data_IF_857486101328
#
_entry.id   IF_857486101328
#
_cell.length_a   1.000
_cell.length_b   1.000
_cell.length_c   1.000
_cell.angle_alpha   90.00
_cell.angle_beta   90.00
_cell.angle_gamma   90.00
#
_symmetry.space_group_name_H-M   'P 1'
#
loop_
_entity.id
_entity.type
_entity.pdbx_description
1 polymer ?
#
# COMPACT_ATOMS: atom_id res chain seq x y z
N UNK A 1 -27.36 60.69 4.64
CA UNK A 1 -26.20 60.30 3.31
C UNK A 1 -25.20 59.46 4.30
N UNK A 2 -24.30 59.69 5.82
CA UNK A 2 -23.45 59.14 6.24
C UNK A 2 -23.91 57.58 6.95
N UNK A 3 -25.33 56.98 6.91
CA UNK A 3 -25.02 55.71 7.18
C UNK A 3 -25.67 54.77 6.20
N UNK A 4 -26.13 54.89 5.10
CA UNK A 4 -26.01 54.01 3.88
C UNK A 4 -25.11 53.84 3.54
N UNK A 5 -23.94 54.21 3.48
CA UNK A 5 -22.42 53.61 3.38
C UNK A 5 -22.18 52.63 4.00
N UNK A 6 -22.45 52.73 5.80
CA UNK A 6 -21.58 51.60 6.82
C UNK A 6 -22.36 50.58 6.47
N UNK A 7 -23.84 50.91 6.04
CA UNK A 7 -24.58 49.40 5.86
C UNK A 7 -24.66 48.78 4.20
N UNK A 8 -23.62 49.18 3.27
CA UNK A 8 -22.60 48.53 2.15
C UNK A 8 -21.91 47.90 2.45
N UNK A 9 -21.05 48.48 3.56
CA UNK A 9 -19.77 48.19 3.54
C UNK A 9 -19.74 46.91 4.95
N UNK A 10 -21.14 46.60 5.43
CA UNK A 10 -21.35 45.45 6.10
C UNK A 10 -21.71 44.17 5.77
N UNK A 11 -22.69 44.37 5.28
CA UNK A 11 -23.09 43.29 3.78
C UNK A 11 -21.92 42.92 2.67
N UNK A 12 -21.30 43.90 2.56
CA UNK A 12 -20.09 43.58 2.00
C UNK A 12 -19.04 42.48 2.66
N UNK A 13 -18.84 42.53 3.50
CA UNK A 13 -18.37 41.68 4.69
C UNK A 13 -18.30 40.36 4.92
N UNK A 14 -20.04 40.37 4.31
CA UNK A 14 -20.46 39.09 4.82
C UNK A 14 -20.87 38.27 3.12
N UNK A 15 -20.25 38.87 2.45
CA UNK A 15 -20.43 38.60 0.95
C UNK A 15 -18.93 38.08 0.55
N UNK A 16 -17.75 38.25 1.25
CA UNK A 16 -16.39 37.51 1.27
C UNK A 16 -17.13 36.48 1.89
N UNK A 17 -18.12 35.36 2.00
CA UNK A 17 -17.64 33.52 2.07
C UNK A 17 -16.89 33.07 1.04
N UNK A 18 -15.47 33.36 1.35
CA UNK A 18 -14.59 32.37 0.55
C UNK A 18 -15.05 31.08 0.44
N UNK A 19 -15.77 31.02 -1.33
CA UNK A 19 -15.98 30.38 -1.69
C UNK A 19 -15.24 29.01 -1.63
N UNK A 20 -14.61 28.78 -0.68
CA UNK A 20 -13.99 27.72 -0.73
C UNK A 20 -14.19 26.77 -1.81
N UNK A 21 -13.24 26.12 -3.09
CA UNK A 21 -13.42 25.82 -3.84
C UNK A 21 -13.75 24.32 -3.26
N UNK A 22 -14.82 23.28 -2.80
CA UNK A 22 -14.72 22.19 -2.26
C UNK A 22 -14.46 21.61 -3.23
N UNK A 23 -13.74 20.95 -3.58
CA UNK A 23 -13.78 19.18 -5.02
C UNK A 23 -13.96 18.24 -3.79
N UNK A 24 -15.27 17.73 -4.16
CA UNK A 24 -15.58 16.19 -3.76
C UNK A 24 -15.48 15.50 -4.61
N UNK A 25 -15.02 14.60 -4.84
CA UNK A 25 -14.24 13.13 -5.55
C UNK A 25 -14.57 11.90 -5.53
N UNK A 26 -15.77 11.34 -6.31
CA UNK A 26 -16.38 9.80 -5.85
C UNK A 26 -15.23 9.28 -6.73
N UNK A 27 -14.13 8.12 -6.61
CA UNK A 27 -13.51 7.87 -7.27
C UNK A 27 -12.97 5.86 -6.95
N UNK A 28 -12.70 5.34 -7.64
CA UNK A 28 -12.56 3.45 -7.92
C UNK A 28 -11.52 3.26 -8.51
N UNK A 29 -11.69 1.39 -8.34
CA UNK A 29 -11.08 1.07 -9.65
C UNK A 29 -12.32 -0.75 -8.89
N UNK A 30 -12.83 -0.85 -10.25
CA UNK A 30 -13.10 -2.36 -10.71
C UNK A 30 -12.30 -3.12 -11.53
N UNK A 31 -11.72 -4.32 -11.22
CA UNK A 31 -11.11 -4.89 -11.33
C UNK A 31 -11.64 -6.56 -11.46
N UNK A 32 -11.60 -7.32 -12.17
CA UNK A 32 -12.25 -8.62 -12.04
C UNK A 32 -11.57 -9.38 -13.19
N UNK A 33 -11.65 -10.36 -13.23
CA UNK A 33 -10.73 -11.63 -13.85
C UNK A 33 -10.66 -13.17 -13.65
N UNK A 34 -10.42 -13.99 -14.46
CA UNK A 34 -10.21 -15.27 -14.44
C UNK A 34 -9.15 -15.74 -14.02
N UNK A 35 -8.78 -16.38 -12.18
CA UNK A 35 -7.72 -16.82 -12.01
C UNK A 35 -7.69 -18.01 -11.81
N UNK A 36 -6.54 -18.80 -12.13
CA UNK A 36 -6.05 -20.29 -12.14
C UNK A 36 -4.95 -20.13 -11.15
N UNK A 37 -5.27 -20.86 -10.19
CA UNK A 37 -3.87 -21.24 -9.51
C UNK A 37 -3.50 -22.44 -8.80
N UNK A 38 -1.99 -23.42 -8.81
CA UNK A 38 -1.91 -24.73 -8.72
C UNK A 38 -3.35 -24.85 -7.72
N UNK A 39 -3.47 -26.42 -7.56
CA UNK A 39 -3.78 -26.92 -6.27
C UNK A 39 -5.34 -26.28 -6.40
N UNK A 40 -5.96 -25.13 -6.61
CA UNK A 40 -7.49 -24.59 -6.43
C UNK A 40 -8.01 -24.32 -7.83
N UNK A 41 -9.32 -24.53 -7.66
CA UNK A 41 -10.30 -24.45 -9.03
C UNK A 41 -10.08 -23.04 -9.75
N UNK A 42 -10.47 -23.12 -10.63
CA UNK A 42 -10.64 -21.60 -11.54
C UNK A 42 -11.84 -20.79 -10.91
N UNK A 43 -11.77 -19.51 -10.37
CA UNK A 43 -12.61 -18.72 -9.81
C UNK A 43 -12.64 -17.13 -10.63
N UNK A 44 -13.57 -16.56 -10.24
CA UNK A 44 -13.52 -15.23 -10.38
C UNK A 44 -12.65 -14.50 -9.41
N UNK A 45 -11.74 -13.86 -9.76
CA UNK A 45 -10.73 -12.87 -8.89
C UNK A 45 -10.70 -11.16 -9.40
N UNK A 46 -9.37 -11.00 -8.87
CA UNK A 46 -8.91 -9.28 -9.28
C UNK A 46 -7.80 -9.35 -8.97
N UNK A 47 -6.80 -8.79 -10.03
CA UNK A 47 -5.44 -8.31 -10.33
C UNK A 47 -5.38 -7.21 -9.38
N UNK A 48 -6.04 -6.35 -8.99
CA UNK A 48 -5.71 -5.24 -8.76
C UNK A 48 -7.15 -4.94 -7.02
N UNK A 49 -6.46 -4.25 -6.00
CA UNK A 49 -7.18 -3.98 -5.27
C UNK A 49 -8.66 -3.23 -5.90
N UNK A 50 -9.65 -3.96 -5.58
CA UNK A 50 -10.62 -3.11 -5.92
C UNK A 50 -11.39 -1.94 -4.93
N UNK A 51 -11.52 -0.76 -5.33
CA UNK A 51 -11.54 0.08 -4.23
C UNK A 51 -12.94 1.18 -4.73
N UNK A 52 -13.67 1.42 -3.59
CA UNK A 52 -14.37 2.85 -3.87
C UNK A 52 -14.33 3.86 -2.82
N UNK A 53 -14.06 5.01 -3.38
CA UNK A 53 -13.82 6.05 -2.72
C UNK A 53 -14.78 7.27 -2.41
N UNK A 54 -14.00 8.10 -1.67
CA UNK A 54 -14.98 9.51 -1.48
C UNK A 54 -13.20 10.30 -0.75
N UNK A 55 -13.31 11.52 -1.37
CA UNK A 55 -11.63 12.69 -1.36
C UNK A 55 -12.05 13.70 -1.42
N UNK A 56 -11.83 14.39 -0.78
CA UNK A 56 -11.89 16.08 -1.31
C UNK A 56 -11.29 16.95 -0.32
N UNK A 57 -10.76 18.14 -1.08
CA UNK A 57 -10.36 18.98 -0.49
C UNK A 57 -10.79 20.47 -0.65
N UNK A 58 -10.56 21.29 0.63
CA UNK A 58 -11.33 22.65 0.47
C UNK A 58 -10.25 23.71 0.55
N UNK A 59 -10.42 24.60 0.35
CA UNK A 59 -9.64 25.84 0.32
C UNK A 59 -9.59 26.36 1.31
N UNK A 60 -8.97 26.71 2.38
CA UNK A 60 -8.99 27.49 3.64
C UNK A 60 -8.28 28.96 3.38
N UNK A 61 -8.07 29.34 2.28
CA UNK A 61 -7.06 30.48 1.97
C UNK A 61 -5.74 30.50 2.55
N UNK A 62 -4.95 31.90 2.19
CA UNK A 62 -3.40 31.86 2.59
C UNK A 62 -2.93 30.61 2.44
N UNK A 63 -3.05 30.17 1.35
CA UNK A 63 -2.11 28.95 1.14
C UNK A 63 -2.74 27.27 1.73
N UNK A 64 -3.55 26.72 2.58
CA UNK A 64 -3.85 25.95 3.41
C UNK A 64 -5.41 25.33 2.96
N UNK A 65 -5.29 24.19 2.79
CA UNK A 65 -6.49 23.48 2.40
C UNK A 65 -6.33 22.11 3.65
N UNK A 66 -7.86 22.20 3.76
CA UNK A 66 -8.89 20.81 4.66
C UNK A 66 -8.69 19.50 3.61
N UNK A 67 -8.60 18.44 4.38
CA UNK A 67 -8.66 16.98 3.27
C UNK A 67 -9.57 16.50 3.70
N UNK A 68 -9.57 15.21 3.70
CA UNK A 68 -10.86 13.94 3.90
C UNK A 68 -10.65 13.19 2.91
N UNK A 69 -10.73 11.98 3.62
CA UNK A 69 -10.45 10.49 2.48
C UNK A 69 -10.87 8.99 2.98
N UNK A 70 -11.82 8.85 2.66
CA UNK A 70 -12.42 7.29 3.07
C UNK A 70 -12.49 6.51 1.65
N UNK A 71 -11.71 5.51 2.20
CA UNK A 71 -11.62 4.53 0.93
C UNK A 71 -12.27 2.94 1.69
N UNK A 72 -13.35 2.50 0.63
CA UNK A 72 -13.72 0.66 1.11
C UNK A 72 -12.70 0.12 0.42
N UNK A 73 -12.65 -0.93 0.39
CA UNK A 73 -12.29 -2.06 -0.87
C UNK A 73 -13.19 -3.41 -0.80
N UNK A 74 -12.89 -4.11 -2.02
CA UNK A 74 -14.09 -4.80 -1.80
C UNK A 74 -13.92 -6.18 -2.74
N UNK A 75 -14.51 -7.16 -2.95
CA UNK A 75 -14.57 -8.67 -3.62
C UNK A 75 -15.52 -8.78 -4.96
N UNK A 76 -15.26 -8.27 -6.38
CA UNK A 76 -15.90 -8.21 -7.12
C UNK A 76 -16.83 -9.53 -7.40
N UNK A 77 -16.24 -10.45 -7.71
CA UNK A 77 -17.23 -11.86 -7.47
C UNK A 77 -18.48 -11.92 -6.67
N UNK A 78 -18.31 -11.66 -4.87
CA UNK A 78 -19.40 -11.89 -4.03
C UNK A 78 -19.74 -10.29 -3.62
N UNK A 79 -19.13 -9.03 -4.31
CA UNK A 79 -19.49 -7.96 -3.86
C UNK A 79 -19.49 -7.62 -2.12
N UNK A 80 -19.06 -8.27 -1.23
CA UNK A 80 -18.59 -8.37 -0.27
C UNK A 80 -17.70 -7.44 -0.05
N UNK A 81 -16.88 -6.51 1.38
CA UNK A 81 -15.76 -6.55 2.18
C UNK A 81 -14.60 -7.40 1.38
N UNK A 82 -13.48 -6.42 1.10
CA UNK A 82 -12.15 -7.11 0.72
C UNK A 82 -12.35 -8.33 1.63
N UNK A 83 -11.60 -9.36 1.20
CA UNK A 83 -11.03 -10.85 2.00
C UNK A 83 -9.90 -10.93 2.41
N UNK A 84 -9.09 -10.52 3.41
CA UNK A 84 -7.68 -11.18 3.52
C UNK A 84 -7.20 -12.61 3.13
N UNK A 85 -5.89 -12.92 3.03
CA UNK A 85 -5.56 -13.86 2.85
C UNK A 85 -5.74 -14.90 4.20
N UNK A 86 -6.10 -14.32 5.34
CA UNK A 86 -6.50 -15.16 6.41
C UNK A 86 -8.13 -15.92 5.51
N UNK A 87 -8.73 -15.13 5.32
CA UNK A 87 -10.26 -15.79 4.94
C UNK A 87 -11.38 -14.56 5.47
N UNK A 88 -10.80 -14.15 6.14
CA UNK A 88 -11.58 -12.87 7.21
C UNK A 88 -12.15 -11.71 6.00
N UNK A 89 -13.38 -11.72 6.75
CA UNK A 89 -13.90 -9.83 6.09
C UNK A 89 -12.68 -8.58 6.35
N UNK A 90 -12.39 -7.24 5.54
CA UNK A 90 -12.03 -6.52 5.99
C UNK A 90 -12.80 -5.48 6.66
N UNK A 91 -12.59 -4.68 7.61
CA UNK A 91 -13.50 -3.48 7.81
C UNK A 91 -13.89 -2.49 7.05
N UNK A 92 -14.93 -1.75 6.75
CA UNK A 92 -15.87 -0.90 5.80
C UNK A 92 -14.47 -0.11 4.94
N UNK A 93 -13.96 0.72 5.76
CA UNK A 93 -12.90 1.77 5.24
C UNK A 93 -11.23 1.16 5.66
N UNK A 94 -11.32 0.12 5.10
CA UNK A 94 -10.19 -0.43 4.97
C UNK A 94 -8.94 0.00 4.07
N UNK A 95 -9.02 0.79 3.28
CA UNK A 95 -8.27 1.30 2.31
C UNK A 95 -7.52 2.70 2.81
N UNK A 96 -8.20 3.34 2.96
CA UNK A 96 -8.58 4.87 4.28
C UNK A 96 -8.92 5.22 5.07
N UNK A 97 -9.33 6.01 5.94
CA UNK A 97 -9.78 6.97 6.86
C UNK A 97 -9.55 7.77 7.41
N UNK A 98 -9.25 9.19 6.55
CA UNK A 98 -8.31 10.04 6.97
C UNK A 98 -8.97 11.65 7.07
N UNK A 99 -8.23 12.70 7.98
CA UNK A 99 -8.50 13.83 7.52
C UNK A 99 -7.12 14.85 8.11
N UNK A 100 -7.00 15.83 7.61
CA UNK A 100 -6.15 16.80 7.32
C UNK A 100 -5.75 17.51 6.68
N UNK A 101 -4.46 18.93 7.16
CA UNK A 101 -4.30 19.82 6.93
C UNK A 101 -3.16 19.79 5.80
N UNK A 102 -3.08 20.83 4.67
CA UNK A 102 -1.71 20.98 2.98
C UNK A 102 -1.71 22.08 3.36
N UNK A 103 -0.51 22.63 3.72
CA UNK A 103 0.07 23.59 2.79
C UNK A 103 1.28 24.03 2.49
N UNK A 104 2.07 24.71 2.81
CA UNK A 104 3.62 24.92 2.03
C UNK A 104 4.42 24.05 2.94
N UNK A 105 4.23 23.75 4.11
CA UNK A 105 4.49 22.67 5.38
C UNK A 105 4.34 21.54 5.09
N UNK A 106 3.79 21.43 3.70
CA UNK A 106 3.36 20.04 3.53
C UNK A 106 2.17 19.40 3.45
N UNK A 107 2.17 18.25 3.81
CA UNK A 107 0.74 17.69 4.56
C UNK A 107 0.72 16.94 5.43
N UNK A 108 -0.26 17.49 6.47
CA UNK A 108 -0.52 16.60 7.84
C UNK A 108 -1.80 15.75 7.77
N UNK A 109 -1.77 14.43 8.38
CA UNK A 109 -3.21 13.66 7.82
C UNK A 109 -3.26 12.85 9.75
N UNK A 110 -4.09 12.49 9.97
CA UNK A 110 -4.75 11.64 11.36
C UNK A 110 -6.02 10.74 10.61
N UNK A 111 -5.69 9.75 11.49
CA UNK A 111 -6.47 8.51 10.98
C UNK A 111 -5.90 7.22 10.36
N UNK A 112 -6.87 6.34 9.77
CA UNK A 112 -6.17 5.10 9.31
C UNK A 112 -5.83 5.02 7.76
N UNK A 113 -4.50 4.38 7.50
CA UNK A 113 -4.14 4.04 6.00
C UNK A 113 -2.50 3.29 6.25
N UNK A 114 -2.67 3.24 4.85
CA UNK A 114 -1.19 2.43 4.80
C UNK A 114 -0.05 3.65 5.33
N UNK A 115 1.22 2.58 5.70
CA UNK A 115 2.22 3.25 6.40
C UNK A 115 2.95 3.71 5.22
N UNK A 116 3.83 5.03 5.72
CA UNK A 116 4.83 5.32 4.41
C UNK A 116 6.01 4.44 3.31
N UNK A 117 6.31 3.44 4.33
CA UNK A 117 6.94 2.29 3.28
C UNK A 117 5.89 1.82 2.57
N UNK A 118 4.85 1.29 3.28
CA UNK A 118 4.33 0.62 1.90
C UNK A 118 2.99 1.07 1.32
N UNK A 119 3.31 2.25 1.25
CA UNK A 119 2.96 3.15 -0.13
C UNK A 119 3.75 3.48 -0.75
N UNK A 120 5.08 3.73 -0.64
CA UNK A 120 6.42 3.71 -1.77
C UNK A 120 7.01 3.15 -2.26
N UNK A 121 7.23 1.22 -1.82
CA UNK A 121 7.75 0.09 -1.92
C UNK A 121 7.45 -0.57 -3.45
N UNK A 122 5.79 -0.08 -3.52
CA UNK A 122 5.81 -1.06 -5.14
C UNK A 122 5.93 0.02 -6.09
N UNK A 123 6.09 1.10 -5.77
CA UNK A 123 6.76 1.80 -7.15
C UNK A 123 8.14 1.21 -7.69
N UNK A 124 8.61 0.30 -7.33
CA UNK A 124 10.51 0.27 -7.26
C UNK A 124 10.36 -1.40 -7.76
N UNK A 125 8.94 -2.24 -8.40
CA UNK A 125 8.52 -3.53 -8.73
C UNK A 125 7.54 -3.28 -9.93
N UNK A 126 7.71 -4.33 -11.13
CA UNK A 126 6.73 -4.16 -12.56
C UNK A 126 5.64 -4.21 -12.48
N UNK A 127 4.82 -4.89 -11.59
CA UNK A 127 3.19 -5.21 -11.12
C UNK A 127 3.08 -4.31 -10.33
N UNK A 128 3.60 -3.25 -9.84
CA UNK A 128 3.03 -2.03 -9.10
C UNK A 128 2.31 -2.34 -7.91
N UNK A 129 2.92 -3.29 -6.77
CA UNK A 129 2.53 -3.79 -5.81
C UNK A 129 1.07 -4.61 -6.01
N UNK A 130 0.49 -5.30 -6.97
CA UNK A 130 -0.77 -5.72 -6.89
C UNK A 130 -0.38 -6.98 -5.73
N UNK A 131 -1.70 -7.28 -5.43
CA UNK A 131 -1.74 -7.88 -3.99
C UNK A 131 -1.84 -9.54 -4.61
N UNK A 132 -2.35 -9.84 -5.47
CA UNK A 132 -2.13 -11.56 -6.07
C UNK A 132 -0.82 -11.74 -6.55
N UNK A 133 -0.34 -12.89 -6.83
CA UNK A 133 0.70 -13.23 -6.71
C UNK A 133 1.54 -13.57 -7.55
N UNK A 134 0.81 -12.43 -8.99
CA UNK A 134 1.82 -12.41 -10.16
C UNK A 134 2.55 -11.43 -9.26
N UNK A 135 2.17 -9.72 -8.69
CA UNK A 135 3.29 -9.60 -8.03
C UNK A 135 3.66 -9.81 -7.30
N UNK A 136 5.36 -8.59 -6.74
CA UNK A 136 6.13 -9.25 -5.99
C UNK A 136 6.15 -8.81 -4.55
N UNK A 137 5.15 -8.15 -4.38
CA UNK A 137 5.33 -7.17 -3.17
C UNK A 137 4.65 -8.22 -1.56
N UNK A 138 3.79 -8.89 -1.84
CA UNK A 138 3.36 -9.44 -0.82
C UNK A 138 4.05 -10.66 -0.26
N UNK A 139 4.63 -11.35 -1.95
CA UNK A 139 5.30 -12.47 -1.86
C UNK A 139 6.32 -12.88 -1.38
N UNK A 140 7.26 -11.53 -1.73
CA UNK A 140 8.52 -11.17 -1.76
C UNK A 140 9.22 -9.85 -0.73
N UNK A 141 8.35 -8.56 -1.38
CA UNK A 141 9.55 -8.09 -0.51
C UNK A 141 8.94 -7.75 0.93
N UNK A 142 7.87 -8.27 0.88
CA UNK A 142 7.25 -7.90 2.40
C UNK A 142 6.85 -9.14 2.94
N UNK A 143 6.59 -10.18 2.39
CA UNK A 143 6.50 -11.12 2.65
C UNK A 143 6.67 -11.53 4.22
N UNK A 144 5.58 -11.71 5.11
CA UNK A 144 6.32 -12.27 6.75
C UNK A 144 6.31 -10.99 7.45
N UNK A 145 6.28 -9.75 7.24
CA UNK A 145 6.02 -8.29 7.58
C UNK A 145 4.63 -8.43 7.67
N UNK A 146 4.30 -7.85 8.92
CA UNK A 146 3.10 -7.05 9.62
C UNK A 146 3.44 -5.56 10.33
N UNK A 147 2.71 -4.54 9.86
CA UNK A 147 3.08 -3.28 9.98
C UNK A 147 1.79 -3.42 11.79
N UNK A 148 1.12 -4.24 11.90
CA UNK A 148 -0.03 -4.20 13.18
C UNK A 148 -0.18 -5.55 12.88
N UNK A 149 1.12 -6.48 14.10
CA UNK A 149 0.83 -8.30 14.27
C UNK A 149 -0.02 -8.14 15.67
N UNK A 150 -0.59 -6.98 16.07
CA UNK A 150 -1.40 -7.17 17.34
C UNK A 150 -2.95 -6.45 16.78
N UNK A 151 -3.17 -6.71 16.03
CA UNK A 151 -4.83 -6.01 15.55
C UNK A 151 -5.30 -7.62 15.32
N UNK A 152 -6.69 -7.40 15.27
CA UNK A 152 -7.33 -8.40 14.90
C UNK A 152 -7.27 -9.47 13.83
N UNK A 153 -7.99 -10.67 13.68
CA UNK A 153 -7.47 -11.58 12.34
C UNK A 153 -7.73 -10.57 11.07
N UNK A 154 -8.64 -10.04 11.14
CA UNK A 154 -9.46 -9.15 10.30
C UNK A 154 -8.75 -7.82 9.60
N UNK A 155 -7.81 -7.65 10.16
CA UNK A 155 -6.88 -6.00 9.88
C UNK A 155 -5.89 -6.70 8.98
N UNK A 156 -6.05 -5.66 7.76
CA UNK A 156 -4.91 -5.59 7.08
C UNK A 156 -3.63 -5.15 7.41
N UNK A 157 -2.70 -6.09 7.69
CA UNK A 157 -1.45 -6.09 8.13
C UNK A 157 0.05 -5.15 7.54
N UNK A 158 -0.37 -4.17 6.91
CA UNK A 158 -0.30 -3.24 6.07
C UNK A 158 0.05 -1.48 6.27
N UNK A 159 -1.20 -1.61 7.72
CA UNK A 159 -2.00 -0.15 8.13
C UNK A 159 -1.58 -0.06 9.17
N UNK A 160 -1.94 1.63 9.82
CA UNK A 160 -2.21 1.92 10.92
C UNK A 160 -3.19 2.53 11.16
N UNK A 161 -4.52 2.24 12.19
CA UNK A 161 -5.33 3.39 12.73
C UNK A 161 -4.49 3.89 14.06
N UNK A 162 -4.71 4.84 14.10
CA UNK A 162 -4.62 5.98 14.97
C UNK A 162 -2.90 6.59 15.00
N UNK A 163 -3.09 6.89 14.01
CA UNK A 163 -1.79 7.27 13.65
C UNK A 163 -2.14 8.85 13.17
N UNK A 164 -0.84 9.37 12.79
CA UNK A 164 -0.42 10.67 12.37
C UNK A 164 0.58 10.18 10.98
N UNK A 165 0.14 11.03 9.98
CA UNK A 165 0.76 11.04 8.86
C UNK A 165 1.87 12.23 8.32
N UNK A 166 2.96 12.50 8.03
CA UNK A 166 3.01 13.64 7.64
C UNK A 166 4.03 13.52 5.92
N UNK A 167 4.10 14.17 5.27
CA UNK A 167 4.32 14.44 3.50
C UNK A 167 4.96 15.45 3.84
N UNK A 168 6.18 15.81 3.34
CA UNK A 168 6.95 16.82 2.96
C UNK A 168 6.51 17.66 1.81
N UNK A 169 6.75 18.82 1.45
CA UNK A 169 6.68 19.29 -0.09
C UNK A 169 7.69 18.58 -0.66
N UNK A 170 7.68 18.42 -1.92
CA UNK A 170 8.99 17.79 -2.97
C UNK A 170 9.28 18.88 -3.40
N UNK A 171 10.68 18.92 -2.88
CA UNK A 171 11.89 19.63 -3.17
C UNK A 171 12.86 18.87 -3.97
N UNK A 172 12.49 19.48 -5.70
CA UNK A 172 13.67 19.11 -7.01
C UNK A 172 13.51 17.50 -6.99
N UNK A 173 12.33 16.84 -6.49
CA UNK A 173 12.16 15.66 -7.06
C UNK A 173 12.20 15.06 -5.43
N UNK A 174 13.22 15.12 -4.21
CA UNK A 174 12.84 14.57 -3.18
C UNK A 174 11.25 14.78 -2.71
N UNK A 175 11.38 13.66 -1.50
CA UNK A 175 10.23 13.81 -0.65
C UNK A 175 10.57 13.00 0.69
N UNK A 176 9.99 13.32 1.54
CA UNK A 176 9.98 12.77 2.86
C UNK A 176 8.48 12.45 3.55
N UNK A 177 8.49 11.07 3.75
CA UNK A 177 6.88 10.93 4.35
C UNK A 177 7.25 10.05 5.88
N UNK A 178 6.76 9.89 6.74
CA UNK A 178 6.82 9.78 7.99
C UNK A 178 5.45 9.52 8.65
N UNK A 179 5.40 8.58 9.50
CA UNK A 179 3.77 8.04 10.10
C UNK A 179 4.39 7.83 11.84
N UNK A 180 3.54 7.86 12.95
CA UNK A 180 3.60 7.21 14.28
C UNK A 180 2.59 7.28 14.52
N UNK A 181 2.25 6.28 14.81
CA UNK A 181 1.09 5.22 15.73
C UNK A 181 0.99 5.22 17.10
N UNK A 182 0.08 5.05 17.60
CA UNK A 182 -0.34 5.09 19.15
C UNK A 182 0.12 3.31 19.30
N UNK A 183 1.14 2.66 20.21
CA UNK A 183 0.83 1.51 20.48
C UNK A 183 -0.10 0.59 21.22
N UNK A 184 -1.44 0.78 20.36
CA UNK A 184 -2.73 0.33 21.22
C UNK A 184 -2.83 -0.79 21.36
N UNK A 185 -3.73 -1.52 22.37
CA UNK A 185 -4.75 -2.57 22.40
C UNK A 185 -5.86 -2.56 21.73
N UNK A 186 -5.71 -3.30 19.91
CA UNK A 186 -6.84 -3.60 19.67
C UNK A 186 -7.49 -4.84 19.78
N UNK A 187 -7.90 -5.63 21.05
CA UNK A 187 -8.16 -6.55 21.19
C UNK A 187 -7.77 -7.71 20.09
N UNK A 188 -6.36 -7.64 20.24
CA UNK A 188 -6.10 -8.02 19.53
C UNK A 188 -5.30 -9.69 19.71
N UNK A 189 -5.08 -10.57 19.15
CA UNK A 189 -5.06 -11.92 19.07
C UNK A 189 -3.23 -11.69 20.06
N UNK A 190 -3.25 -13.45 20.74
CA UNK A 190 -1.81 -13.59 21.12
C UNK A 190 -0.93 -13.78 20.25
N UNK A 191 -0.03 -13.13 20.34
CA UNK A 191 1.60 -13.21 19.48
C UNK A 191 2.45 -13.85 20.57
N UNK A 192 2.28 -15.11 20.13
CA UNK A 192 3.19 -16.26 20.97
C UNK A 192 4.55 -15.33 21.28
N UNK A 193 5.49 -15.13 20.36
CA UNK A 193 6.88 -14.26 20.01
C UNK A 193 7.78 -15.04 20.79
N UNK A 194 8.41 -15.07 21.30
CA UNK A 194 9.40 -16.01 22.50
C UNK A 194 8.83 -16.80 23.51
N UNK A 195 8.04 -16.68 23.60
CA UNK A 195 7.02 -17.13 24.63
C UNK A 195 6.76 -18.49 24.51
N UNK A 196 5.42 -19.06 25.04
CA UNK A 196 4.89 -20.52 24.54
C UNK A 196 3.45 -20.31 24.31
N UNK A 197 2.69 -21.34 24.04
CA UNK A 197 1.41 -20.91 24.24
C UNK A 197 0.75 -20.93 25.26
N UNK A 198 1.07 -21.24 26.39
CA UNK A 198 0.80 -21.31 27.87
C UNK A 198 1.17 -19.80 28.82
N UNK A 199 1.93 -19.34 27.68
CA UNK A 199 2.56 -17.71 28.53
C UNK A 199 3.51 -16.84 27.20
N UNK A 200 2.64 -16.88 26.14
CA UNK A 200 2.59 -15.99 24.96
C UNK A 200 3.51 -14.31 25.13
N UNK A 201 4.41 -14.01 24.74
CA UNK A 201 5.27 -12.71 24.81
C UNK A 201 3.79 -11.61 24.96
N UNK A 202 2.68 -11.97 24.18
CA UNK A 202 2.14 -10.87 24.21
C UNK A 202 0.52 -11.37 23.86
N UNK A 203 0.08 -11.76 25.29
CA UNK A 203 -1.14 -12.10 25.40
C UNK A 203 -2.47 -11.80 24.38
N UNK A 204 -3.47 -12.11 24.79
CA UNK A 204 -4.99 -11.52 23.85
C UNK A 204 -4.69 -10.53 24.85
N UNK A 205 -4.79 -8.88 24.17
CA UNK A 205 -5.05 -7.85 24.66
C UNK A 205 -3.96 -7.17 24.99
N UNK A 206 -2.88 -7.50 24.92
CA UNK A 206 -1.40 -7.18 25.71
C UNK A 206 -1.08 -5.68 24.98
N UNK A 207 -0.84 -4.65 25.73
CA UNK A 207 -0.35 -3.63 24.98
C UNK A 207 1.32 -4.08 24.05
N UNK A 208 1.42 -3.61 23.35
CA UNK A 208 2.66 -3.39 22.46
C UNK A 208 4.00 -2.81 23.24
N UNK A 209 5.12 -3.41 22.97
CA UNK A 209 6.18 -3.18 23.71
C UNK A 209 6.69 -1.43 22.81
N UNK A 210 6.71 -1.27 21.71
CA UNK A 210 6.78 0.50 21.39
C UNK A 210 5.54 0.68 20.34
N UNK A 211 6.13 2.30 20.41
CA UNK A 211 5.15 3.13 19.33
C UNK A 211 5.57 2.94 18.31
N UNK A 212 4.84 2.54 17.07
CA UNK A 212 5.22 2.05 15.57
C UNK A 212 5.35 3.46 14.89
N UNK A 213 6.72 3.01 14.22
CA UNK A 213 7.31 4.54 13.27
C UNK A 213 7.50 4.18 12.04
N UNK A 214 7.31 4.88 10.75
CA UNK A 214 6.87 4.24 9.33
C UNK A 214 8.08 5.62 8.74
N UNK A 215 9.15 5.61 8.07
CA UNK A 215 9.29 6.64 7.24
C UNK A 215 10.48 6.04 5.47
N UNK A 216 9.31 6.91 4.82
CA UNK A 216 10.43 6.97 3.16
C UNK A 216 10.81 7.83 2.62
N UNK A 217 11.77 8.21 2.18
CA UNK A 217 12.43 9.14 1.67
C UNK A 217 12.31 8.77 -0.58
N UNK A 218 11.84 9.27 -1.23
CA UNK A 218 11.74 9.08 -2.25
C UNK A 218 12.66 9.96 -3.19
N UNK A 219 13.02 9.80 -3.84
CA UNK A 219 13.69 10.86 -5.09
C UNK A 219 13.30 10.50 -6.56
N UNK A 220 12.60 11.90 -6.61
CA UNK A 220 12.00 11.38 -8.53
C UNK A 220 12.10 12.46 -9.37
N UNK A 221 13.26 12.79 -10.54
CA UNK A 221 13.65 13.37 -11.28
C UNK A 221 14.27 12.78 -12.75
N UNK A 222 13.49 13.70 -13.58
CA UNK A 222 14.11 13.06 -14.94
C UNK A 222 13.67 11.29 -15.28
N UNK A 223 14.54 10.69 -15.69
CA UNK A 223 15.03 9.25 -16.18
C UNK A 223 14.69 8.70 -14.33
N UNK A 224 15.22 9.14 -14.15
CA UNK A 224 15.68 8.04 -12.77
C UNK A 224 14.88 8.25 -11.42
N UNK A 225 14.44 7.17 -10.35
CA UNK A 225 14.14 7.64 -9.51
C UNK A 225 14.61 6.57 -8.20
N UNK A 226 14.35 6.97 -7.08
CA UNK A 226 14.96 5.90 -5.93
C UNK A 226 14.09 6.33 -4.71
N UNK A 227 14.61 4.72 -3.69
CA UNK A 227 13.40 4.90 -2.16
C UNK A 227 14.54 4.46 -1.44
N UNK A 228 14.52 5.32 -0.03
CA UNK A 228 14.66 4.47 0.95
C UNK A 228 13.26 4.07 1.76
N UNK A 229 13.37 3.50 2.19
CA UNK A 229 12.11 2.69 3.64
C UNK A 229 12.90 2.51 4.50
N UNK A 230 11.94 2.46 5.88
CA UNK A 230 11.81 2.15 7.39
C UNK A 230 11.10 2.33 8.00
N UNK A 231 10.61 0.86 8.65
CA UNK A 231 9.89 0.97 9.32
C UNK A 231 9.89 0.00 10.90
N UNK A 232 9.03 0.33 12.17
CA UNK A 232 9.43 -0.47 13.00
C UNK A 232 8.00 -0.20 13.19
N UNK A 233 7.46 -1.90 13.42
CA UNK A 233 6.14 -2.09 14.17
C UNK A 233 5.86 -2.07 15.48
N UNK A 234 4.91 -2.25 16.34
CA UNK A 234 4.48 -2.02 17.70
C UNK A 234 4.94 -2.94 18.76
N UNK A 235 5.32 -4.19 17.74
CA UNK A 235 6.42 -5.94 18.32
C UNK A 235 7.54 -5.67 18.27
N UNK A 236 8.01 -4.33 17.78
CA UNK A 236 9.55 -4.01 17.60
C UNK A 236 10.25 -4.93 16.10
N UNK A 237 9.64 -5.55 15.20
CA UNK A 237 9.83 -6.23 14.17
C UNK A 237 10.25 -4.72 13.08
N UNK A 238 11.38 -5.02 12.57
CA UNK A 238 11.98 -3.97 11.57
C UNK A 238 11.94 -4.52 10.48
N UNK A 239 11.62 -3.52 9.52
CA UNK A 239 11.83 -4.11 7.95
C UNK A 239 12.28 -2.43 7.25
N UNK A 240 13.39 -2.48 5.96
CA UNK A 240 13.76 -1.63 5.54
C UNK A 240 14.23 -2.13 3.99
N UNK A 241 14.08 -1.05 2.73
CA UNK A 241 13.83 -1.06 1.71
C UNK A 241 14.53 -0.28 0.65
N UNK A 242 15.50 -0.73 -0.12
CA UNK A 242 16.09 0.19 -1.07
C UNK A 242 15.50 0.19 -2.17
N UNK A 243 14.98 1.19 -3.34
CA UNK A 243 14.97 0.70 -4.80
C UNK A 243 15.30 1.74 -5.66
N UNK A 244 15.33 1.63 -7.03
CA UNK A 244 15.85 2.09 -7.75
C UNK A 244 14.74 1.63 -9.32
N UNK A 245 15.00 3.00 -10.04
CA UNK A 245 14.21 2.67 -11.10
C UNK A 245 14.83 3.82 -12.17
N UNK A 246 14.51 2.94 -13.36
CA UNK A 246 15.10 3.98 -14.76
C UNK A 246 14.52 3.98 -15.89
N UNK A 247 14.25 5.05 -16.54
CA UNK A 247 13.65 5.11 -17.92
C UNK A 247 14.70 5.20 -19.11
N UNK A 248 15.24 3.95 -19.40
CA UNK A 248 16.27 3.72 -20.19
C UNK A 248 15.74 4.08 -21.43
N UNK A 249 15.07 4.03 -21.91
CA UNK A 249 14.46 4.87 -23.39
C UNK A 249 12.71 5.27 -22.92
N UNK A 250 12.15 5.90 -23.93
CA UNK A 250 10.98 6.33 -23.83
C UNK A 250 10.01 5.33 -23.64
N UNK A 251 10.34 3.98 -23.72
CA UNK A 251 9.36 2.32 -23.91
C UNK A 251 9.74 1.87 -22.80
N UNK A 252 11.08 1.67 -22.77
CA UNK A 252 11.20 0.88 -21.69
C UNK A 252 12.09 1.60 -20.30
N UNK A 253 11.38 1.33 -19.15
CA UNK A 253 11.57 0.87 -17.67
C UNK A 253 12.64 -0.04 -17.04
N UNK A 254 13.51 -0.12 -16.58
CA UNK A 254 14.01 -1.10 -15.26
C UNK A 254 13.91 -0.37 -14.80
N UNK A 255 13.60 -1.47 -13.27
CA UNK A 255 13.91 -1.55 -11.68
C UNK A 255 14.19 -2.24 -11.07
N UNK A 256 14.54 -2.24 -9.81
CA UNK A 256 14.63 -3.09 -8.49
C UNK A 256 15.11 -2.65 -7.74
N UNK A 257 14.46 -3.87 -6.41
CA UNK A 257 14.43 -3.47 -4.85
C UNK A 257 15.36 -4.52 -4.39
N UNK A 258 15.16 -4.29 -3.24
CA UNK A 258 16.19 -5.17 -2.00
C UNK A 258 15.65 -4.53 -0.62
N UNK A 259 14.89 -5.93 0.47
CA UNK A 259 14.61 -5.36 1.26
C UNK A 259 14.83 -6.46 2.19
N UNK A 260 15.24 -5.78 3.55
CA UNK A 260 15.47 -6.77 4.88
C UNK A 260 14.70 -6.77 6.39
N UNK A 261 14.35 -7.76 6.66
CA UNK A 261 12.94 -7.91 7.15
C UNK A 261 14.04 -8.59 8.90
N UNK A 262 14.10 -7.64 9.98
CA UNK A 262 14.18 -8.89 11.02
C UNK A 262 13.37 -8.65 12.16
N UNK A 263 12.50 -9.76 12.88
CA UNK A 263 11.91 -10.09 13.61
C UNK A 263 12.23 -10.92 14.64
N UNK A 264 13.64 -10.64 15.40
CA UNK A 264 13.95 -10.76 16.22
C UNK A 264 13.61 -10.79 17.88
N UNK A 265 12.93 -9.94 17.95
CA UNK A 265 12.11 -9.22 19.25
C UNK A 265 11.44 -10.39 19.31
N UNK A 266 10.42 -11.35 18.19
CA UNK A 266 9.46 -11.95 18.34
C UNK A 266 10.05 -13.49 18.09
N UNK A 267 10.51 -13.74 17.46
CA UNK A 267 11.08 -14.86 16.51
C UNK A 267 12.27 -15.96 17.68
N UNK A 268 12.23 -16.80 17.68
CA UNK A 268 13.06 -17.77 18.23
C UNK A 268 14.04 -18.04 16.99
N UNK A 269 13.52 -18.39 15.61
CA UNK A 269 14.47 -19.19 14.83
C UNK A 269 13.95 -18.19 13.35
N UNK A 270 14.79 -18.49 12.19
CA UNK A 270 13.68 -17.67 10.96
C UNK A 270 13.37 -16.39 10.55
N UNK A 271 14.40 -15.43 12.02
CA UNK A 271 13.81 -14.07 12.12
C UNK A 271 14.23 -13.26 11.53
N UNK A 272 15.48 -13.81 10.30
CA UNK A 272 15.94 -12.09 9.35
C UNK A 272 16.08 -12.91 7.88
N UNK A 273 15.31 -12.30 7.23
CA UNK A 273 14.71 -12.60 5.78
C UNK A 273 14.78 -11.35 4.80
N UNK A 274 15.47 -11.59 3.75
CA UNK A 274 16.06 -10.78 2.54
C UNK A 274 15.55 -11.44 1.31
N UNK A 275 14.99 -10.15 1.01
CA UNK A 275 14.59 -10.29 -0.81
C UNK A 275 15.00 -9.22 -1.96
N UNK A 276 14.74 -9.60 -2.98
CA UNK A 276 15.39 -8.63 -3.75
C UNK A 276 14.18 -8.88 -4.95
N UNK A 277 13.79 -8.15 -5.99
CA UNK A 277 13.08 -8.06 -6.86
C UNK A 277 13.83 -7.27 -8.56
N UNK A 278 14.05 -7.81 -9.62
CA UNK A 278 14.81 -7.33 -11.12
C UNK A 278 13.28 -7.09 -11.85
N UNK A 279 13.11 -6.06 -12.52
CA UNK A 279 12.41 -5.51 -13.14
C UNK A 279 12.19 -5.18 -14.12
N UNK A 280 11.05 -4.98 -15.33
CA UNK A 280 11.14 -4.40 -16.39
C UNK A 280 9.63 -3.95 -16.78
N UNK A 281 9.17 -3.08 -17.71
CA UNK A 281 7.66 -2.51 -18.03
C UNK A 281 8.20 -2.00 -19.65
N UNK A 282 7.82 -2.24 -20.57
CA UNK A 282 7.60 -2.18 -22.18
C UNK A 282 6.65 -1.36 -22.25
N UNK A 283 6.48 -0.44 -22.85
CA UNK A 283 5.37 -0.18 -23.51
C UNK A 283 5.60 0.27 -25.27
N UNK A 284 4.37 -0.34 -25.93
CA UNK A 284 4.41 -0.42 -27.62
C UNK A 284 3.04 0.18 -27.57
N UNK A 285 2.71 0.88 -28.25
CA UNK A 285 1.40 1.81 -28.69
C UNK A 285 0.45 1.59 -27.23
N UNK A 286 -0.66 0.74 -27.63
CA UNK A 286 -1.59 0.85 -26.30
C UNK A 286 -1.01 -0.57 -25.88
N UNK A 287 0.16 -1.31 -25.56
CA UNK A 287 0.30 -2.59 -25.17
C UNK A 287 1.77 -2.19 -24.10
N UNK A 288 1.62 -2.54 -22.67
CA UNK A 288 2.72 -2.90 -22.00
C UNK A 288 2.77 -3.98 -21.58
N UNK A 289 4.11 -4.35 -21.87
CA UNK A 289 4.43 -5.91 -21.25
C UNK A 289 5.42 -5.77 -19.57
N UNK A 290 5.41 -6.87 -18.77
CA UNK A 290 5.77 -6.63 -17.81
C UNK A 290 6.32 -7.70 -17.02
N UNK A 291 7.79 -7.76 -16.96
CA UNK A 291 8.51 -8.93 -16.82
C UNK A 291 9.03 -8.89 -15.47
N UNK A 292 9.53 -9.60 -14.51
CA UNK A 292 9.95 -9.53 -12.91
C UNK A 292 10.25 -10.87 -12.79
N UNK A 293 11.68 -11.02 -12.21
CA UNK A 293 12.32 -12.19 -11.56
C UNK A 293 12.77 -11.74 -10.00
N UNK A 294 12.34 -12.25 -8.96
CA UNK A 294 12.92 -12.02 -7.29
C UNK A 294 13.17 -13.79 -6.62
N UNK A 295 13.90 -13.26 -5.51
CA UNK A 295 14.20 -14.37 -4.85
C UNK A 295 13.69 -14.21 -3.21
N UNK A 296 13.51 -14.37 -1.99
CA UNK A 296 13.37 -13.87 -0.75
C UNK A 296 13.87 -15.73 -0.35
N UNK A 297 14.81 -14.96 0.50
CA UNK A 297 15.81 -15.79 1.69
C UNK A 297 15.45 -15.72 3.12
N UNK A 298 14.89 -16.93 3.59
CA UNK A 298 14.70 -16.43 5.01
C UNK A 298 15.93 -17.11 5.70
N UNK A 299 16.84 -17.25 6.96
CA UNK A 299 17.60 -17.41 7.52
C UNK A 299 17.11 -19.23 7.83
N UNK A 300 17.76 -20.10 7.29
CA UNK A 300 17.28 -21.65 7.83
C UNK A 300 16.23 -21.93 7.25
N UNK A 301 15.78 -21.68 6.33
CA UNK A 301 14.65 -21.80 4.98
C UNK A 301 15.38 -22.00 3.30
N UNK A 302 14.16 -22.54 2.76
CA UNK A 302 14.02 -22.98 1.47
C UNK A 302 13.90 -21.46 0.88
N UNK A 303 14.93 -20.72 -0.32
CA UNK A 303 14.78 -19.69 -0.56
C UNK A 303 13.16 -20.00 -1.16
N UNK A 304 12.52 -18.88 -1.86
CA UNK A 304 11.49 -18.83 -2.70
C UNK A 304 12.09 -17.83 -3.69
N UNK A 305 11.49 -18.50 -5.12
CA UNK A 305 12.03 -17.80 -6.39
C UNK A 305 10.39 -17.70 -7.01
N UNK A 306 10.17 -16.37 -7.95
CA UNK A 306 9.39 -15.72 -8.31
C UNK A 306 9.57 -15.25 -9.70
N UNK A 307 9.20 -16.17 -10.67
CA UNK A 307 9.22 -15.36 -12.10
C UNK A 307 7.95 -15.13 -12.62
N UNK A 308 7.56 -13.73 -13.13
CA UNK A 308 6.17 -13.25 -13.29
C UNK A 308 5.92 -12.58 -14.44
N UNK A 309 5.51 -12.92 -15.72
CA UNK A 309 5.18 -11.77 -16.99
C UNK A 309 3.54 -11.18 -17.09
N UNK A 310 3.47 -10.26 -17.79
CA UNK A 310 2.56 -9.57 -17.97
C UNK A 310 2.16 -8.96 -19.05
N UNK A 311 0.80 -8.52 -19.51
CA UNK A 311 0.60 -8.16 -20.57
C UNK A 311 -0.82 -7.02 -20.58
N UNK A 312 -0.76 -5.96 -20.58
CA UNK A 312 -2.13 -4.99 -20.31
C UNK A 312 -1.69 -4.35 -21.59
N UNK A 313 -3.11 -4.27 -22.56
CA UNK A 313 -3.64 -3.96 -23.67
C UNK A 313 -5.05 -2.65 -22.99
N UNK A 314 -4.46 -1.13 -23.31
CA UNK A 314 -5.09 -0.22 -22.86
C UNK A 314 -6.12 0.08 -24.19
N UNK A 315 -7.58 -0.42 -23.78
CA UNK A 315 -8.55 0.26 -24.04
C UNK A 315 -8.93 1.59 -24.45
N UNK A 316 -8.81 2.24 -23.17
CA UNK A 316 -8.55 4.05 -22.72
C UNK A 316 -7.24 4.20 -21.79
N UNK A 317 -7.90 5.75 -21.41
CA UNK A 317 -6.96 6.47 -19.71
C UNK A 317 -7.44 5.22 -18.46
N UNK A 318 -8.49 4.40 -18.89
CA UNK A 318 -8.89 3.87 -17.57
C UNK A 318 -9.56 2.75 -17.62
N UNK A 319 -9.38 1.68 -19.06
CA UNK A 319 -9.84 0.55 -19.16
C UNK A 319 -8.61 -0.04 -19.66
N UNK A 320 -8.32 -1.37 -19.40
CA UNK A 320 -7.76 -2.23 -19.90
C UNK A 320 -8.01 -3.68 -19.79
N UNK A 321 -7.55 -4.07 -20.41
CA UNK A 321 -7.38 -5.66 -20.54
C UNK A 321 -6.28 -6.42 -20.01
N UNK A 322 -6.00 -7.55 -19.23
CA UNK A 322 -5.00 -8.28 -19.06
C UNK A 322 -5.09 -9.78 -18.91
N UNK A 323 -3.58 -10.32 -19.36
CA UNK A 323 -3.01 -11.54 -18.85
C UNK A 323 -1.46 -11.44 -18.41
N UNK A 324 -1.66 -12.77 -17.06
CA UNK A 324 -0.42 -12.23 -16.52
C UNK A 324 0.05 -14.00 -16.18
N UNK A 325 1.42 -14.46 -15.84
CA UNK A 325 1.23 -15.67 -15.73
C UNK A 325 2.68 -15.37 -14.45
N UNK A 326 2.49 -16.04 -13.40
CA UNK A 326 3.60 -16.44 -12.68
C UNK A 326 3.80 -17.73 -12.00
N UNK A 327 5.00 -18.05 -11.64
CA UNK A 327 5.75 -18.90 -11.09
C UNK A 327 5.97 -18.85 -9.92
N UNK A 328 6.09 -19.28 -9.23
CA UNK A 328 6.94 -19.64 -7.65
C UNK A 328 7.42 -21.10 -7.30
N UNK A 329 8.67 -21.25 -7.03
CA UNK A 329 8.88 -22.36 -6.26
C UNK A 329 9.61 -22.11 -4.70
N UNK A 330 9.96 -22.90 -4.14
CA UNK A 330 10.76 -23.25 -2.67
C UNK A 330 9.18 -22.95 -1.91
N UNK A 331 8.38 -22.78 -2.13
CA UNK A 331 7.38 -22.53 -0.88
C UNK A 331 7.14 -23.82 0.55
N UNK A 332 7.21 -23.62 1.31
CA UNK A 332 6.67 -24.04 2.37
C UNK A 332 5.55 -25.41 2.44
N UNK A 333 4.90 -25.35 1.67
CA UNK A 333 3.33 -25.32 0.92
C UNK A 333 2.97 -26.83 -0.05
N UNK A 334 2.22 -27.29 0.10
CA UNK A 334 1.89 -28.67 -1.52
C UNK A 334 1.05 -27.77 -1.78
N UNK A 335 1.05 -27.50 -3.03
CA UNK A 335 2.10 -27.64 -4.17
C UNK A 335 3.46 -26.85 -3.55
N UNK A 336 4.64 -27.41 -3.62
CA UNK A 336 6.44 -26.60 -3.17
C UNK A 336 6.40 -25.27 -4.42
N UNK A 337 5.33 -25.86 -5.18
CA UNK A 337 5.20 -24.89 -6.58
C UNK A 337 4.29 -24.28 -6.67
N UNK A 338 4.04 -23.19 -7.16
CA UNK A 338 2.74 -22.35 -7.42
C UNK A 338 2.84 -22.07 -8.66
N UNK A 339 2.10 -22.49 -9.71
CA UNK A 339 1.94 -21.60 -10.79
C UNK A 339 0.52 -20.69 -10.80
N UNK A 340 0.17 -19.48 -11.47
CA UNK A 340 -1.04 -18.61 -11.68
C UNK A 340 -0.62 -18.23 -12.60
N UNK A 341 -2.00 -17.95 -13.37
CA UNK A 341 -2.41 -17.47 -14.43
C UNK A 341 -3.68 -16.34 -14.58
N UNK A 342 -4.04 -15.57 -14.35
CA UNK A 342 -4.94 -14.20 -14.44
C UNK A 342 -4.81 -13.55 -16.15
N UNK A 343 -6.43 -13.83 -16.30
CA UNK A 343 -6.63 -12.98 -17.68
C UNK A 343 -7.84 -12.05 -17.31
N UNK A 344 -8.44 -10.61 -17.16
CA UNK A 344 -8.73 -9.66 -17.15
C UNK A 344 -9.30 -8.66 -17.56
N UNK A 345 -10.00 -7.99 -16.98
CA UNK A 345 -10.38 -6.41 -17.41
C UNK A 345 -10.39 -5.46 -16.09
N UNK A 346 -9.36 -4.42 -16.11
CA UNK A 346 -9.52 -3.71 -14.90
C UNK A 346 -10.56 -1.95 -15.94
N UNK A 347 -11.07 -1.21 -14.83
CA UNK A 347 -11.81 -0.30 -15.16
C UNK A 347 -11.31 0.79 -13.72
N UNK A 348 -10.97 2.02 -13.94
CA UNK A 348 -11.00 3.19 -13.06
C UNK A 348 -11.86 4.20 -13.50
N UNK A 349 -12.48 4.70 -12.30
CA UNK A 349 -13.43 6.16 -12.52
C UNK A 349 -13.00 7.03 -11.57
#
# INVERSE_FOLDING_TARGET
MKKSLLAVALLGACAGAAHAQTSVQVYGNLDAGIVKRSGENVSIGKRAANTLGIRGTEDLGNGFKALFHLEMRYEPDTGSSEIGPDGNQRQLFQGQSRVGLQGDFGMLRIGRGLTPFHETIGNFEPFHAIPTAGGFYTDLSVAGYSSQPLDPVDASGNRWSNAIWYNSPIVNGFQLNTAIATRENNGGVAVIGRGSAGAPQYPVGAEASANPFSVSATYNNGPAALMAAYERNAIESKVWSVGASVQATPELKLMGTFTRLDEDHTRLFNNDTSSWVLGANYTLGPGRFLAGYGQKDTDGLEKVRQLSLGYEYSLSKRTYLYIDASRKKGLLTNPGNVNQYDIGIHHSF
#
